data_IF_922360399321
#
_entry.id   IF_922360399321
#
_cell.length_a   1.000
_cell.length_b   1.000
_cell.length_c   1.000
_cell.angle_alpha   90.00
_cell.angle_beta   90.00
_cell.angle_gamma   90.00
#
_symmetry.space_group_name_H-M   'P 1'
#
loop_
_entity.id
_entity.type
_entity.pdbx_description
1 polymer ?
#
# COMPACT_ATOMS: atom_id res chain seq x y z
N UNK A 1 -0.20 16.71 -7.21
CA UNK A 1 -1.24 15.61 -6.56
C UNK A 1 -0.22 14.26 -7.47
N UNK A 2 -0.38 13.49 -6.07
CA UNK A 2 -0.02 12.59 -5.83
C UNK A 2 -0.72 10.73 -5.87
N UNK A 3 -0.64 9.71 -6.37
CA UNK A 3 -0.95 8.49 -5.64
C UNK A 3 -0.02 8.19 -5.04
N UNK A 4 -0.15 8.00 -3.89
CA UNK A 4 0.83 7.03 -2.93
C UNK A 4 -0.07 5.59 -2.92
N UNK A 5 0.81 4.31 -3.19
CA UNK A 5 0.49 3.25 -3.08
C UNK A 5 1.16 2.10 -2.61
N UNK A 6 0.66 1.60 -1.79
CA UNK A 6 1.40 0.66 -0.70
C UNK A 6 1.13 -0.50 -0.60
N UNK A 7 2.07 -1.40 -1.43
CA UNK A 7 1.95 -3.31 -1.32
C UNK A 7 2.24 -4.06 0.16
N UNK A 8 1.73 -4.17 1.38
CA UNK A 8 1.96 -4.37 2.26
C UNK A 8 1.48 -6.00 3.00
N UNK A 9 2.31 -6.31 3.84
CA UNK A 9 1.85 -7.43 4.98
C UNK A 9 0.62 -7.37 5.01
N UNK A 10 -0.79 -7.94 5.12
CA UNK A 10 -1.99 -8.02 5.68
C UNK A 10 -1.78 -7.29 7.20
N UNK A 11 -1.33 -8.21 7.87
CA UNK A 11 -1.30 -8.12 9.25
C UNK A 11 -0.51 -6.69 9.65
N UNK A 12 0.22 -5.55 8.96
CA UNK A 12 0.29 -4.24 8.73
C UNK A 12 -1.02 -3.20 8.77
N UNK A 13 -1.91 -3.55 8.36
CA UNK A 13 -2.20 -2.77 7.44
C UNK A 13 -3.12 -1.64 8.63
N UNK A 14 -3.90 -2.28 9.74
CA UNK A 14 -4.11 -1.60 10.93
C UNK A 14 -3.25 -0.21 11.36
N UNK A 15 -1.63 -0.75 11.49
CA UNK A 15 -0.79 0.40 12.03
C UNK A 15 -0.79 0.79 10.39
N UNK A 16 -0.55 1.15 9.52
CA UNK A 16 -0.23 1.71 8.55
C UNK A 16 -1.45 2.89 8.61
N UNK A 17 -2.74 2.15 8.67
CA UNK A 17 -3.84 3.52 8.62
C UNK A 17 -3.82 4.42 9.55
N UNK A 18 -3.60 3.63 11.06
CA UNK A 18 -2.97 4.77 11.84
C UNK A 18 -2.19 5.85 11.42
N UNK A 19 -1.03 5.28 11.08
CA UNK A 19 -0.01 6.06 10.81
C UNK A 19 -0.26 7.10 9.70
N UNK A 20 -1.28 6.92 8.79
CA UNK A 20 -1.80 8.14 8.03
C UNK A 20 -2.34 8.61 8.28
N UNK A 21 -3.50 8.13 9.27
CA UNK A 21 -4.32 9.62 9.79
C UNK A 21 -3.89 9.87 10.55
N UNK A 22 -2.43 9.82 11.71
CA UNK A 22 -1.90 10.55 12.74
C UNK A 22 -1.15 11.83 12.05
N UNK A 23 -0.88 11.97 10.74
CA UNK A 23 -0.86 12.77 9.44
C UNK A 23 -1.60 13.61 8.68
N UNK A 24 -2.66 13.13 9.05
CA UNK A 24 -3.34 14.09 8.45
C UNK A 24 -4.61 13.20 7.22
N UNK A 25 -3.81 11.69 6.86
CA UNK A 25 -4.46 11.33 5.76
C UNK A 25 -5.77 10.49 6.11
N UNK A 26 -7.27 10.90 5.40
CA UNK A 26 -8.18 10.06 5.77
C UNK A 26 -8.87 8.93 5.34
N UNK A 27 -8.75 9.73 3.81
CA UNK A 27 -8.88 8.99 2.83
C UNK A 27 -7.72 8.12 2.09
N UNK A 28 -8.50 6.65 1.94
CA UNK A 28 -7.04 5.08 2.02
C UNK A 28 -8.47 4.41 1.25
N UNK A 29 -7.87 3.65 -0.14
CA UNK A 29 -8.46 2.51 -0.18
C UNK A 29 -7.57 1.52 -0.38
N UNK A 30 -8.27 0.43 0.13
CA UNK A 30 -7.78 -0.32 0.43
C UNK A 30 -7.90 -2.18 -0.26
N UNK A 31 -7.86 -2.84 -1.11
CA UNK A 31 -7.63 -4.38 -1.59
C UNK A 31 -7.35 -4.55 -1.41
N UNK A 32 -7.60 -6.05 -1.03
CA UNK A 32 -6.63 -7.76 -1.04
C UNK A 32 -6.13 -8.08 -2.19
N UNK A 33 -5.22 -8.36 -2.04
CA UNK A 33 -4.40 -9.02 -3.70
C UNK A 33 -3.57 -9.33 -3.20
N UNK A 34 -3.05 -10.30 -4.04
CA UNK A 34 -1.80 -11.49 -4.17
C UNK A 34 -0.40 -10.79 -4.77
N UNK A 35 0.34 -11.17 -4.30
CA UNK A 35 2.28 -11.12 -4.12
C UNK A 35 2.46 -12.03 -4.99
N UNK A 36 3.49 -11.85 -6.21
CA UNK A 36 4.22 -13.02 -6.58
C UNK A 36 5.80 -12.00 -6.71
N UNK A 37 6.73 -13.13 -5.90
CA UNK A 37 7.94 -12.11 -5.70
C UNK A 37 8.69 -13.07 -5.41
N UNK A 38 9.95 -13.00 -4.23
CA UNK A 38 11.16 -13.47 -4.40
C UNK A 38 11.03 -14.03 -2.91
N UNK A 39 9.86 -14.70 -2.46
CA UNK A 39 9.78 -15.11 -0.92
C UNK A 39 10.42 -16.89 -0.78
N UNK A 40 11.89 -16.78 -0.63
CA UNK A 40 12.44 -17.96 -0.53
C UNK A 40 12.16 -18.84 0.50
N UNK A 41 12.28 -20.32 0.21
CA UNK A 41 11.75 -21.28 1.79
C UNK A 41 10.58 -21.56 1.58
N UNK A 42 9.52 -21.04 1.50
CA UNK A 42 8.25 -21.45 1.27
C UNK A 42 7.91 -22.18 0.37
N UNK A 43 8.09 -23.69 0.44
CA UNK A 43 7.78 -24.45 0.01
C UNK A 43 6.43 -25.58 0.45
N UNK A 44 5.90 -26.14 -0.34
CA UNK A 44 4.61 -27.09 -0.24
C UNK A 44 5.11 -28.60 -0.49
N UNK A 45 4.87 -30.09 0.06
CA UNK A 45 4.73 -31.02 -0.25
C UNK A 45 3.45 -31.53 -0.89
N UNK A 46 3.15 -31.79 -2.31
CA UNK A 46 1.80 -32.24 -2.65
C UNK A 46 2.20 -33.55 -3.17
N UNK A 47 1.45 -34.85 -3.10
CA UNK A 47 1.75 -36.18 -3.71
C UNK A 47 3.01 -36.16 -4.04
N UNK A 48 4.10 -35.99 -2.83
CA UNK A 48 5.51 -36.15 -3.54
C UNK A 48 6.66 -34.93 -4.21
N UNK A 49 5.93 -34.00 -4.51
CA UNK A 49 6.41 -33.61 -5.25
C UNK A 49 6.72 -32.08 -4.55
N UNK A 50 7.68 -31.15 -4.66
CA UNK A 50 7.83 -29.71 -3.62
C UNK A 50 7.35 -28.74 -5.37
N UNK A 51 6.32 -28.02 -4.04
CA UNK A 51 5.68 -26.58 -4.86
C UNK A 51 6.30 -25.59 -4.39
N UNK A 52 6.48 -24.18 -4.89
CA UNK A 52 6.99 -23.33 -4.52
C UNK A 52 5.74 -22.66 -4.21
N UNK A 53 5.31 -21.67 -3.02
CA UNK A 53 4.10 -21.07 -3.29
C UNK A 53 4.58 -19.94 -3.96
N UNK A 54 3.81 -19.45 -4.91
CA UNK A 54 4.12 -18.26 -5.78
C UNK A 54 3.68 -17.02 -5.22
N UNK A 55 2.70 -17.41 -4.95
CA UNK A 55 1.34 -16.10 -4.92
C UNK A 55 1.32 -15.91 -2.99
N UNK A 56 1.00 -14.77 -2.57
CA UNK A 56 0.94 -14.60 -1.07
C UNK A 56 -0.18 -13.49 -0.77
N UNK A 57 -1.15 -13.55 -0.01
CA UNK A 57 -1.84 -12.58 0.34
C UNK A 57 -1.22 -10.75 1.12
N UNK A 58 -1.70 -10.02 -0.01
CA UNK A 58 -0.78 -8.74 0.52
C UNK A 58 -1.85 -7.48 0.72
N UNK A 59 -1.93 -7.11 0.67
CA UNK A 59 -2.79 -5.77 0.74
C UNK A 59 -2.13 -4.16 0.25
N UNK A 60 -3.21 -3.45 -0.36
CA UNK A 60 -2.94 -2.51 -1.51
C UNK A 60 -3.41 -1.51 -0.75
N UNK A 61 -2.84 -0.37 -0.63
CA UNK A 61 -3.36 0.68 0.31
C UNK A 61 -3.08 2.12 -0.67
N UNK A 62 -3.92 2.74 -1.16
CA UNK A 62 -4.39 3.64 -1.97
C UNK A 62 -4.50 4.81 -1.05
N UNK A 63 -3.55 6.05 -1.29
CA UNK A 63 -3.96 7.44 -0.44
C UNK A 63 -3.47 8.48 -1.62
N UNK A 64 -4.68 9.34 -2.25
CA UNK A 64 -4.55 10.31 -3.22
C UNK A 64 -4.09 11.53 -2.53
N UNK A 65 -2.80 12.05 -2.49
CA UNK A 65 -2.52 13.85 -1.46
C UNK A 65 -1.91 14.41 -2.07
N UNK A 66 -1.66 15.44 -1.78
CA UNK A 66 -0.85 16.82 -2.13
C UNK A 66 0.81 16.20 -2.28
N UNK A 67 1.27 17.47 -3.18
CA UNK A 67 3.01 17.32 -3.40
C UNK A 67 3.67 17.31 -2.20
N UNK A 68 2.79 18.21 -1.44
CA UNK A 68 3.42 19.02 0.04
C UNK A 68 3.70 18.13 0.74
N UNK A 69 2.72 17.12 0.88
CA UNK A 69 3.30 15.54 2.74
C UNK A 69 3.07 14.52 1.70
N UNK A 70 4.08 14.28 0.53
CA UNK A 70 3.85 13.17 -0.18
C UNK A 70 5.22 11.94 0.69
N UNK A 71 6.66 13.05 0.77
CA UNK A 71 7.38 12.24 1.76
C UNK A 71 7.14 11.74 3.12
N UNK A 72 6.10 12.79 3.75
CA UNK A 72 5.58 12.31 4.99
C UNK A 72 4.95 11.26 5.11
N UNK A 73 3.70 11.07 3.95
CA UNK A 73 3.31 9.55 3.47
C UNK A 73 4.07 8.57 3.34
N UNK A 74 4.99 8.35 2.89
CA UNK A 74 5.90 7.93 2.44
C UNK A 74 6.94 7.43 3.93
N UNK A 75 7.30 8.22 4.42
CA UNK A 75 7.63 7.99 5.81
C UNK A 75 6.97 6.48 6.87
N UNK A 76 5.70 7.26 6.91
CA UNK A 76 4.91 6.91 7.93
C UNK A 76 4.24 5.69 7.38
N UNK A 77 4.19 5.53 6.25
CA UNK A 77 3.91 3.89 5.53
C UNK A 77 5.30 3.16 5.96
N UNK A 78 6.18 3.71 5.32
CA UNK A 78 7.51 2.90 5.76
C UNK A 78 7.56 2.35 7.21
N UNK A 79 7.96 3.26 7.89
CA UNK A 79 7.87 2.94 9.30
C UNK A 79 6.73 2.00 9.81
N UNK A 80 5.68 2.29 9.73
CA UNK A 80 4.26 1.30 10.25
C UNK A 80 4.42 -0.17 9.70
N UNK A 81 4.97 -0.12 8.17
CA UNK A 81 4.72 -1.30 7.75
C UNK A 81 6.18 -2.53 7.77
N UNK A 82 7.29 -1.73 7.87
CA UNK A 82 8.60 -2.62 7.80
C UNK A 82 9.13 -3.61 9.06
N UNK A 83 9.33 -4.61 8.77
CA UNK A 83 9.45 -5.73 9.36
C UNK A 83 10.92 -5.94 9.33
N UNK A 84 11.45 -5.33 8.40
CA UNK A 84 12.80 -6.33 7.77
C UNK A 84 12.73 -7.28 7.46
N UNK A 85 12.20 -7.91 6.95
CA UNK A 85 12.23 -9.43 6.59
C UNK A 85 11.68 -9.31 5.09
N UNK A 86 11.84 -10.26 4.62
CA UNK A 86 11.20 -10.49 2.61
C UNK A 86 10.17 -10.27 3.11
N UNK A 87 9.33 -10.00 1.91
CA UNK A 87 8.33 -9.82 1.91
C UNK A 87 7.24 -8.28 2.10
N UNK A 88 7.91 -7.51 2.74
CA UNK A 88 7.78 -5.92 3.41
C UNK A 88 6.79 -5.30 2.15
N UNK A 89 6.92 -5.80 1.03
CA UNK A 89 6.24 -4.91 0.21
C UNK A 89 7.17 -2.98 -0.74
N UNK A 90 6.27 -2.69 -1.01
CA UNK A 90 7.05 -1.51 -2.01
C UNK A 90 5.91 -0.66 -1.84
N UNK A 91 6.48 0.36 -1.81
CA UNK A 91 5.66 1.98 -2.46
C UNK A 91 6.03 2.80 -3.35
N UNK A 92 5.23 2.99 -3.95
CA UNK A 92 4.89 3.55 -5.46
C UNK A 92 4.22 4.82 -5.43
N UNK A 93 5.10 5.60 -5.99
CA UNK A 93 4.45 7.03 -6.29
C UNK A 93 3.78 7.04 -7.97
N UNK A 94 2.90 7.80 -8.20
CA UNK A 94 2.59 8.34 -9.40
C UNK A 94 1.94 9.72 -9.34
N UNK A 95 1.97 10.47 -10.25
CA UNK A 95 1.50 11.83 -10.76
C UNK A 95 0.18 11.97 -11.10
N UNK A 96 -1.04 12.13 -10.40
CA UNK A 96 -2.51 12.41 -10.57
C UNK A 96 -2.90 13.36 -11.72
N UNK A 97 -3.37 13.29 -12.51
CA UNK A 97 -3.72 14.38 -13.71
C UNK A 97 -4.93 15.31 -13.48
N UNK A 98 -5.48 14.68 -12.74
CA UNK A 98 -6.76 15.31 -12.06
C UNK A 98 -7.18 14.13 -11.28
N UNK A 99 -7.78 15.06 -10.26
CA UNK A 99 -8.77 14.05 -9.18
C UNK A 99 -10.28 15.37 -8.80
N UNK A 100 -11.34 14.23 -9.10
CA UNK A 100 -12.72 14.83 -9.21
C UNK A 100 -13.37 14.19 -8.29
N UNK A 101 -14.18 14.85 -6.65
CA UNK A 101 -14.68 14.44 -5.84
C UNK A 101 -16.44 14.33 -6.25
N UNK A 102 -16.62 12.69 -6.27
CA UNK A 102 -18.06 12.94 -7.00
C UNK A 102 -19.25 13.27 -6.49
N UNK A 103 -19.27 13.40 -5.28
CA UNK A 103 -20.43 13.99 -4.35
C UNK A 103 -20.04 15.57 -4.73
N UNK A 104 -19.64 16.08 -4.44
CA UNK A 104 -19.36 17.97 -4.36
C UNK A 104 -19.05 18.67 -6.33
N UNK A 105 -18.79 17.38 -6.48
CA UNK A 105 -17.59 18.06 -8.14
C UNK A 105 -16.41 18.98 -8.03
N UNK A 106 -15.96 19.01 -6.92
CA UNK A 106 -14.61 20.00 -6.68
C UNK A 106 -13.44 18.96 -7.61
N UNK A 107 -13.06 20.15 -7.91
CA UNK A 107 -11.52 18.95 -8.64
C UNK A 107 -10.22 20.01 -7.99
N UNK A 108 -9.14 19.01 -8.43
CA UNK A 108 -7.87 19.28 -8.14
C UNK A 108 -7.21 19.00 -6.75
N UNK A 109 -7.17 20.49 -6.45
CA UNK A 109 -6.48 19.70 -4.84
C UNK A 109 -7.92 20.13 -3.68
N UNK A 110 -8.63 20.37 -4.01
CA UNK A 110 -9.82 20.92 -3.19
C UNK A 110 -10.37 19.51 -3.39
N UNK A 111 -10.11 18.83 -4.24
CA UNK A 111 -10.93 17.36 -4.31
C UNK A 111 -9.99 15.98 -3.53
N UNK A 112 -8.93 16.38 -2.47
CA UNK A 112 -8.09 15.16 -1.93
C UNK A 112 -8.80 15.28 -0.97
#
# INVERSE_FOLDING_TARGET
MKMVTAIIKPFKLDEVREALSSIGVQGITVTEVKGFGRQKGHTELYRGAEYVVDFLPKVKVEAAVDDAVVDRVIEAIETAARTGKIGDGKIFVTSLEQVLRIRTGETGKDAL
#
